data_IF_500700015693
#
_entry.id   IF_500700015693
#
_cell.length_a   1.000
_cell.length_b   1.000
_cell.length_c   1.000
_cell.angle_alpha   90.00
_cell.angle_beta   90.00
_cell.angle_gamma   90.00
#
_symmetry.space_group_name_H-M   'P 1'
#
loop_
_entity.id
_entity.type
_entity.pdbx_description
1 polymer ?
2 branched ?
3 branched ?
4 branched ?
5 non-polymer ?
6 non-polymer ?
7 non-polymer ?
8 non-polymer ?
9 water ?
#
# COMPACT_ATOMS: atom_id res chain seq x y z
N UNK A 1 -0.91 2.34 4.75
CA UNK A 1 -1.42 3.72 4.58
C UNK A 1 -2.65 3.98 5.39
N UNK A 2 -2.97 5.25 5.56
CA UNK A 2 -4.23 5.64 6.16
C UNK A 2 -5.34 5.62 5.13
N UNK A 3 -6.50 6.16 5.51
CA UNK A 3 -7.69 6.12 4.68
C UNK A 3 -7.48 6.71 3.30
N UNK A 4 -6.84 7.87 3.24
CA UNK A 4 -6.70 8.57 1.98
C UNK A 4 -5.83 7.78 1.01
N UNK A 5 -4.73 7.22 1.50
CA UNK A 5 -3.84 6.41 0.65
C UNK A 5 -4.52 5.20 0.02
N UNK A 6 -5.23 4.44 0.83
CA UNK A 6 -5.96 3.29 0.30
C UNK A 6 -7.07 3.69 -0.68
N UNK A 7 -7.76 4.77 -0.38
CA UNK A 7 -8.77 5.26 -1.31
C UNK A 7 -8.17 5.62 -2.67
N UNK A 8 -7.05 6.34 -2.66
CA UNK A 8 -6.39 6.72 -3.89
C UNK A 8 -5.96 5.48 -4.68
N UNK A 9 -5.35 4.54 -4.00
CA UNK A 9 -4.86 3.33 -4.64
C UNK A 9 -6.02 2.54 -5.25
N UNK A 10 -7.08 2.36 -4.49
CA UNK A 10 -8.22 1.57 -5.01
C UNK A 10 -8.97 2.28 -6.14
N UNK A 11 -9.02 3.60 -6.09
CA UNK A 11 -9.63 4.40 -7.15
C UNK A 11 -8.85 4.26 -8.45
N UNK A 12 -7.53 4.35 -8.35
CA UNK A 12 -6.69 4.15 -9.52
C UNK A 12 -6.89 2.75 -10.08
N UNK A 13 -6.89 1.77 -9.21
CA UNK A 13 -7.03 0.40 -9.59
C UNK A 13 -8.37 0.15 -10.28
N UNK A 14 -9.44 0.67 -9.71
CA UNK A 14 -10.80 0.39 -10.21
C UNK A 14 -10.90 0.72 -11.69
N UNK A 15 -10.32 1.84 -12.11
CA UNK A 15 -10.44 2.26 -13.50
C UNK A 15 -9.49 1.55 -14.46
N UNK A 16 -8.64 0.65 -13.96
CA UNK A 16 -7.72 -0.09 -14.81
C UNK A 16 -8.09 -1.55 -14.87
N UNK A 17 -9.23 -1.91 -14.27
CA UNK A 17 -9.72 -3.27 -14.33
C UNK A 17 -10.26 -3.58 -15.73
N UNK A 18 -10.00 -4.79 -16.20
CA UNK A 18 -10.65 -5.27 -17.42
C UNK A 18 -12.04 -5.76 -17.09
N UNK A 19 -12.82 -6.05 -18.12
CA UNK A 19 -14.25 -6.33 -17.88
C UNK A 19 -14.47 -7.55 -16.98
N UNK A 20 -13.68 -8.61 -17.14
CA UNK A 20 -13.84 -9.81 -16.30
C UNK A 20 -13.51 -9.52 -14.84
N UNK A 21 -12.49 -8.71 -14.61
CA UNK A 21 -12.16 -8.34 -13.22
C UNK A 21 -13.21 -7.40 -12.65
N UNK A 22 -13.67 -6.43 -13.44
CA UNK A 22 -14.71 -5.50 -12.98
C UNK A 22 -15.98 -6.27 -12.59
N UNK A 23 -16.33 -7.27 -13.39
CA UNK A 23 -17.50 -8.08 -13.10
C UNK A 23 -17.32 -8.90 -11.82
N UNK A 24 -16.18 -9.55 -11.66
CA UNK A 24 -15.91 -10.32 -10.45
C UNK A 24 -15.92 -9.43 -9.20
N UNK A 25 -15.31 -8.26 -9.29
CA UNK A 25 -15.32 -7.33 -8.17
C UNK A 25 -16.74 -6.89 -7.81
N UNK A 26 -17.56 -6.59 -8.82
CA UNK A 26 -18.96 -6.24 -8.59
C UNK A 26 -19.67 -7.37 -7.85
N UNK A 27 -19.40 -8.59 -8.25
CA UNK A 27 -20.05 -9.76 -7.64
C UNK A 27 -19.59 -10.04 -6.22
N UNK A 28 -18.31 -9.81 -5.96
CA UNK A 28 -17.74 -10.11 -4.65
C UNK A 28 -17.98 -9.01 -3.62
N UNK A 29 -18.11 -7.76 -4.05
CA UNK A 29 -18.40 -6.68 -3.10
C UNK A 29 -19.82 -6.79 -2.58
N UNK A 30 -20.03 -6.43 -1.29
CA UNK A 30 -21.39 -6.40 -0.76
C UNK A 30 -22.21 -5.27 -1.36
N UNK A 31 -23.51 -5.35 -1.22
CA UNK A 31 -24.39 -4.32 -1.77
C UNK A 31 -24.16 -2.94 -1.12
N UNK A 32 -23.79 -2.94 0.16
CA UNK A 32 -23.63 -1.69 0.91
C UNK A 32 -22.46 -0.85 0.38
N UNK A 33 -21.53 -1.50 -0.32
CA UNK A 33 -20.43 -0.79 -0.98
C UNK A 33 -20.90 0.01 -2.19
N UNK A 34 -22.09 -0.31 -2.70
CA UNK A 34 -22.63 0.36 -3.88
C UNK A 34 -21.64 0.29 -5.04
N UNK A 35 -20.99 -0.86 -5.17
CA UNK A 35 -20.08 -1.14 -6.30
C UNK A 35 -18.69 -0.52 -6.22
N UNK A 36 -18.42 0.27 -5.19
CA UNK A 36 -17.17 1.01 -5.08
C UNK A 36 -16.12 0.23 -4.25
N UNK A 37 -15.10 -0.34 -4.91
CA UNK A 37 -14.00 -1.00 -4.18
C UNK A 37 -13.33 -0.09 -3.16
N UNK A 38 -13.13 1.17 -3.51
CA UNK A 38 -12.48 2.10 -2.59
C UNK A 38 -13.27 2.33 -1.32
N UNK A 39 -14.58 2.10 -1.34
CA UNK A 39 -15.36 2.24 -0.11
C UNK A 39 -14.99 1.21 0.97
N UNK A 40 -14.30 0.13 0.59
CA UNK A 40 -13.93 -0.92 1.52
C UNK A 40 -12.44 -1.24 1.58
N UNK A 41 -11.62 -0.35 1.04
CA UNK A 41 -10.19 -0.61 1.01
C UNK A 41 -9.48 -0.35 2.33
N UNK A 42 -10.20 0.13 3.34
CA UNK A 42 -9.70 0.18 4.69
C UNK A 42 -10.27 -0.95 5.58
N UNK A 43 -11.12 -1.79 5.01
CA UNK A 43 -11.77 -2.85 5.79
C UNK A 43 -10.76 -3.69 6.58
N UNK A 44 -9.67 -4.08 5.94
CA UNK A 44 -8.66 -4.89 6.62
C UNK A 44 -8.14 -4.23 7.88
N UNK A 45 -7.99 -2.91 7.88
CA UNK A 45 -7.54 -2.24 9.10
C UNK A 45 -8.57 -2.35 10.20
N UNK A 46 -9.83 -2.50 9.83
CA UNK A 46 -10.91 -2.51 10.80
C UNK A 46 -11.18 -3.91 11.38
N UNK A 47 -10.39 -4.91 10.98
CA UNK A 47 -10.44 -6.23 11.61
C UNK A 47 -9.11 -6.70 12.24
N UNK A 48 -8.16 -5.80 12.43
CA UNK A 48 -6.91 -6.15 13.08
C UNK A 48 -7.08 -6.74 14.46
N UNK A 49 -8.12 -6.32 15.18
CA UNK A 49 -8.33 -6.83 16.52
C UNK A 49 -9.32 -7.97 16.55
N UNK A 50 -10.36 -7.88 15.72
CA UNK A 50 -11.31 -8.98 15.63
C UNK A 50 -10.65 -10.23 15.05
N UNK A 51 -9.78 -10.03 14.08
CA UNK A 51 -9.00 -11.10 13.49
C UNK A 51 -7.56 -10.88 13.89
N UNK A 52 -7.24 -11.25 15.12
CA UNK A 52 -5.94 -10.90 15.72
C UNK A 52 -4.77 -11.47 14.93
N UNK A 53 -4.99 -12.64 14.35
CA UNK A 53 -4.04 -13.27 13.44
C UNK A 53 -3.65 -12.42 12.23
N UNK A 54 -4.46 -11.43 11.88
CA UNK A 54 -4.26 -10.63 10.67
C UNK A 54 -3.32 -9.43 10.86
N UNK A 55 -3.05 -9.06 12.10
CA UNK A 55 -2.34 -7.81 12.37
C UNK A 55 -0.95 -7.77 11.73
N UNK A 56 -0.17 -8.85 11.86
CA UNK A 56 1.18 -8.83 11.26
C UNK A 56 1.19 -8.92 9.74
N UNK A 57 0.05 -9.23 9.13
CA UNK A 57 -0.05 -9.32 7.69
C UNK A 57 -0.01 -7.96 7.00
N UNK A 58 -0.04 -6.87 7.76
CA UNK A 58 -0.02 -5.55 7.14
C UNK A 58 1.37 -5.06 6.79
N UNK A 59 2.40 -5.74 7.26
CA UNK A 59 3.75 -5.22 7.13
C UNK A 59 4.82 -6.31 7.05
N UNK A 60 6.06 -5.85 6.88
CA UNK A 60 7.26 -6.69 6.91
C UNK A 60 8.27 -5.99 7.76
N UNK A 61 8.96 -6.74 8.62
CA UNK A 61 10.10 -6.24 9.35
C UNK A 61 11.38 -6.83 8.79
N UNK A 62 12.38 -5.97 8.65
CA UNK A 62 13.69 -6.37 8.17
C UNK A 62 14.76 -6.03 9.20
N UNK A 63 15.97 -6.56 9.02
CA UNK A 63 17.09 -6.08 9.82
C UNK A 63 17.43 -4.64 9.48
N UNK A 64 18.34 -4.04 10.25
CA UNK A 64 18.76 -2.68 9.97
C UNK A 64 19.64 -2.64 8.74
N UNK A 65 19.03 -2.82 7.58
CA UNK A 65 19.74 -2.72 6.30
C UNK A 65 18.72 -2.38 5.22
N UNK A 66 19.13 -2.28 3.97
CA UNK A 66 18.23 -1.87 2.90
C UNK A 66 17.83 -3.02 2.00
N UNK A 67 17.76 -4.21 2.57
CA UNK A 67 17.39 -5.38 1.78
C UNK A 67 16.19 -6.12 2.36
N UNK A 68 15.50 -6.82 1.47
CA UNK A 68 14.38 -7.66 1.81
C UNK A 68 14.55 -9.00 1.11
N UNK A 69 14.33 -10.09 1.85
CA UNK A 69 14.30 -11.43 1.29
C UNK A 69 13.14 -12.16 1.94
N UNK A 70 12.26 -12.75 1.14
CA UNK A 70 11.08 -13.46 1.66
C UNK A 70 11.44 -14.52 2.70
N UNK A 71 12.36 -15.42 2.37
CA UNK A 71 12.66 -16.51 3.30
C UNK A 71 13.24 -16.00 4.61
N UNK A 72 14.03 -14.92 4.54
CA UNK A 72 14.62 -14.36 5.75
C UNK A 72 13.62 -13.53 6.55
N UNK A 73 12.80 -12.73 5.87
CA UNK A 73 12.01 -11.67 6.53
C UNK A 73 10.51 -11.90 6.64
N UNK A 74 9.95 -12.77 5.81
CA UNK A 74 8.51 -12.96 5.87
C UNK A 74 8.11 -13.97 6.94
N UNK A 75 7.96 -13.47 8.15
CA UNK A 75 7.48 -14.24 9.28
C UNK A 75 7.01 -13.27 10.34
N UNK A 76 6.16 -13.72 11.25
CA UNK A 76 5.71 -12.84 12.32
C UNK A 76 6.65 -12.96 13.52
N UNK A 77 6.31 -12.30 14.62
CA UNK A 77 7.17 -12.29 15.81
C UNK A 77 7.27 -13.68 16.43
N UNK A 78 6.26 -14.52 16.22
CA UNK A 78 6.33 -15.93 16.62
C UNK A 78 7.33 -16.75 15.78
N UNK A 79 7.74 -16.20 14.64
CA UNK A 79 8.64 -16.90 13.73
C UNK A 79 7.94 -17.69 12.65
N UNK A 80 6.62 -17.61 12.59
CA UNK A 80 5.84 -18.39 11.62
C UNK A 80 6.03 -17.84 10.20
N UNK A 81 6.58 -18.68 9.32
CA UNK A 81 6.90 -18.28 7.95
C UNK A 81 5.65 -17.94 7.16
N UNK A 82 5.74 -16.89 6.35
CA UNK A 82 4.62 -16.46 5.51
C UNK A 82 3.74 -15.37 6.11
N UNK A 83 3.91 -15.08 7.40
CA UNK A 83 3.00 -14.16 8.06
C UNK A 83 3.51 -12.73 8.00
N UNK A 84 3.44 -12.18 6.80
CA UNK A 84 3.82 -10.79 6.54
C UNK A 84 3.02 -10.38 5.32
N UNK A 85 3.09 -9.11 4.95
CA UNK A 85 2.23 -8.61 3.88
C UNK A 85 2.49 -9.31 2.53
N UNK A 86 3.72 -9.69 2.26
CA UNK A 86 4.02 -10.42 1.03
C UNK A 86 3.35 -11.78 1.04
N UNK A 87 3.48 -12.48 2.16
CA UNK A 87 2.86 -13.81 2.31
C UNK A 87 1.34 -13.72 2.19
N UNK A 88 0.77 -12.68 2.77
CA UNK A 88 -0.66 -12.43 2.69
C UNK A 88 -1.10 -12.19 1.25
N UNK A 89 -0.33 -11.42 0.52
CA UNK A 89 -0.67 -11.19 -0.88
C UNK A 89 -0.67 -12.52 -1.66
N UNK A 90 0.34 -13.35 -1.43
CA UNK A 90 0.38 -14.67 -2.07
C UNK A 90 -0.85 -15.50 -1.69
N UNK A 91 -1.16 -15.51 -0.41
CA UNK A 91 -2.31 -16.23 0.13
C UNK A 91 -3.62 -15.85 -0.51
N UNK A 92 -3.96 -14.55 -0.44
CA UNK A 92 -5.26 -14.10 -0.89
C UNK A 92 -5.36 -14.10 -2.40
N UNK A 93 -4.25 -13.89 -3.10
CA UNK A 93 -4.29 -14.02 -4.56
C UNK A 93 -4.61 -15.45 -4.95
N UNK A 94 -4.01 -16.40 -4.24
CA UNK A 94 -4.19 -17.81 -4.56
C UNK A 94 -5.65 -18.19 -4.33
N UNK A 95 -6.22 -17.71 -3.23
CA UNK A 95 -7.61 -17.98 -2.95
C UNK A 95 -8.52 -17.46 -4.05
N UNK A 96 -8.27 -16.24 -4.52
CA UNK A 96 -9.13 -15.66 -5.55
C UNK A 96 -9.03 -16.36 -6.90
N UNK A 97 -7.94 -17.09 -7.14
CA UNK A 97 -7.83 -17.89 -8.36
C UNK A 97 -8.97 -18.91 -8.48
N UNK A 98 -9.58 -19.28 -7.36
CA UNK A 98 -10.72 -20.22 -7.30
C UNK A 98 -12.03 -19.67 -7.82
N UNK A 99 -12.14 -18.36 -7.94
CA UNK A 99 -13.45 -17.74 -8.22
C UNK A 99 -14.11 -18.27 -9.49
CA UNK A 107 -13.83 -22.85 -2.07
C UNK A 107 -14.15 -22.83 -0.57
N UNK A 108 -13.12 -23.08 0.26
CA UNK A 108 -13.30 -23.06 1.71
C UNK A 108 -13.24 -21.64 2.30
N UNK A 109 -12.85 -20.68 1.46
CA UNK A 109 -12.57 -19.33 1.93
C UNK A 109 -13.62 -18.33 1.50
N UNK A 110 -13.76 -17.28 2.29
CA UNK A 110 -14.66 -16.20 1.97
C UNK A 110 -13.92 -15.32 0.98
N UNK A 111 -14.35 -15.34 -0.28
CA UNK A 111 -13.63 -14.61 -1.33
C UNK A 111 -13.91 -13.13 -1.33
N UNK A 112 -14.97 -12.69 -0.64
CA UNK A 112 -15.17 -11.26 -0.41
C UNK A 112 -14.04 -10.77 0.48
N UNK A 113 -13.79 -11.46 1.58
CA UNK A 113 -12.63 -11.11 2.43
C UNK A 113 -11.31 -11.19 1.65
N UNK A 114 -11.15 -12.21 0.80
CA UNK A 114 -9.91 -12.32 0.01
C UNK A 114 -9.70 -11.08 -0.83
N UNK A 115 -10.76 -10.64 -1.51
CA UNK A 115 -10.68 -9.42 -2.34
C UNK A 115 -10.33 -8.20 -1.51
N UNK A 116 -10.98 -8.05 -0.35
CA UNK A 116 -10.72 -6.91 0.51
C UNK A 116 -9.33 -6.93 1.12
N UNK A 117 -8.85 -8.11 1.47
CA UNK A 117 -7.50 -8.24 1.98
C UNK A 117 -6.46 -7.94 0.91
N UNK A 118 -6.62 -8.52 -0.28
CA UNK A 118 -5.61 -8.33 -1.30
C UNK A 118 -5.57 -6.86 -1.72
N UNK A 119 -6.73 -6.22 -1.82
CA UNK A 119 -6.77 -4.80 -2.17
C UNK A 119 -6.06 -3.94 -1.15
N UNK A 120 -6.30 -4.18 0.13
CA UNK A 120 -5.65 -3.42 1.17
C UNK A 120 -4.14 -3.70 1.25
N UNK A 121 -3.78 -4.99 1.23
CA UNK A 121 -2.38 -5.39 1.34
C UNK A 121 -1.55 -4.95 0.15
N UNK A 122 -2.12 -4.95 -1.05
CA UNK A 122 -1.39 -4.47 -2.20
C UNK A 122 -1.04 -3.01 -1.96
N UNK A 123 -1.93 -2.29 -1.31
CA UNK A 123 -1.61 -0.92 -0.92
C UNK A 123 -0.53 -0.86 0.13
N UNK A 124 -0.69 -1.59 1.22
CA UNK A 124 0.27 -1.54 2.33
C UNK A 124 1.68 -1.93 1.95
N UNK A 125 1.83 -2.88 1.04
CA UNK A 125 3.18 -3.32 0.66
C UNK A 125 3.90 -2.23 -0.10
N UNK A 126 3.17 -1.20 -0.52
CA UNK A 126 3.80 -0.05 -1.20
C UNK A 126 4.13 1.10 -0.30
N UNK A 127 3.70 1.03 0.97
CA UNK A 127 4.05 2.09 1.92
C UNK A 127 5.47 1.74 2.35
N UNK A 128 6.46 2.60 2.07
CA UNK A 128 7.84 2.23 2.38
C UNK A 128 8.09 1.76 3.81
N UNK A 129 7.48 2.41 4.80
CA UNK A 129 7.72 2.03 6.17
C UNK A 129 6.92 0.81 6.60
N UNK A 130 6.11 0.24 5.71
CA UNK A 130 5.54 -1.07 5.95
C UNK A 130 6.48 -2.21 5.56
N UNK A 131 7.64 -1.87 5.02
CA UNK A 131 8.72 -2.83 4.77
C UNK A 131 9.99 -2.18 5.33
N UNK A 132 10.15 -2.27 6.64
CA UNK A 132 11.26 -1.55 7.28
C UNK A 132 11.58 -2.17 8.63
N UNK A 133 12.30 -1.43 9.47
CA UNK A 133 13.04 -2.05 10.57
C UNK A 133 12.20 -2.51 11.74
N UNK A 134 12.43 -3.74 12.18
CA UNK A 134 11.84 -4.22 13.43
C UNK A 134 12.27 -3.32 14.59
N UNK A 135 13.50 -2.82 14.55
CA UNK A 135 14.06 -2.07 15.69
C UNK A 135 13.35 -0.77 16.05
N UNK A 136 12.64 -0.16 15.09
CA UNK A 136 11.84 1.03 15.38
C UNK A 136 10.38 0.82 14.99
N UNK A 137 9.98 -0.45 14.89
CA UNK A 137 8.61 -0.82 14.56
C UNK A 137 8.12 -0.06 13.33
N UNK A 138 8.92 -0.11 12.28
CA UNK A 138 8.59 0.57 11.03
C UNK A 138 8.40 2.06 11.16
N UNK A 139 9.23 2.66 11.99
CA UNK A 139 9.23 4.08 12.21
C UNK A 139 8.23 4.55 13.24
N UNK A 140 7.48 3.63 13.85
CA UNK A 140 6.51 4.01 14.84
C UNK A 140 7.15 4.60 16.11
N UNK A 141 8.38 4.20 16.41
CA UNK A 141 9.05 4.70 17.60
C UNK A 141 9.87 5.95 17.36
N UNK A 142 9.91 6.45 16.13
CA UNK A 142 10.63 7.69 15.85
C UNK A 142 9.64 8.85 16.00
N UNK A 143 9.75 9.59 17.10
CA UNK A 143 8.84 10.69 17.39
C UNK A 143 9.43 12.00 16.94
N UNK A 144 8.68 12.72 16.12
CA UNK A 144 9.11 13.98 15.55
C UNK A 144 7.92 14.93 15.57
N UNK A 145 8.06 16.05 14.87
CA UNK A 145 6.96 16.95 14.61
C UNK A 145 6.70 17.03 13.10
N UNK A 146 5.43 16.98 12.72
CA UNK A 146 5.00 17.28 11.38
C UNK A 146 4.50 18.71 11.43
N UNK A 147 5.28 19.62 10.88
CA UNK A 147 5.09 21.04 11.10
C UNK A 147 4.98 21.32 12.62
N UNK A 148 3.88 21.84 13.13
CA UNK A 148 3.79 22.17 14.56
C UNK A 148 3.28 21.04 15.47
N UNK A 149 2.83 19.92 14.90
CA UNK A 149 2.18 18.89 15.70
C UNK A 149 3.06 17.66 15.90
N UNK A 150 2.95 17.03 17.07
CA UNK A 150 3.64 15.79 17.35
C UNK A 150 3.15 14.68 16.42
N UNK A 151 4.09 13.92 15.89
CA UNK A 151 3.74 12.76 15.07
C UNK A 151 4.90 11.80 15.06
N UNK A 152 4.62 10.52 14.83
CA UNK A 152 5.70 9.58 14.56
C UNK A 152 5.91 9.42 13.06
N UNK A 153 7.10 8.95 12.69
CA UNK A 153 7.49 8.91 11.29
C UNK A 153 6.60 7.98 10.48
N UNK A 154 6.22 6.86 11.06
CA UNK A 154 5.34 5.95 10.35
C UNK A 154 4.02 6.64 9.94
N UNK A 155 3.41 7.32 10.90
CA UNK A 155 2.16 8.04 10.67
C UNK A 155 2.31 9.14 9.62
N UNK A 156 3.48 9.74 9.57
CA UNK A 156 3.76 10.77 8.58
C UNK A 156 3.65 10.17 7.19
N UNK A 157 4.16 8.95 7.03
CA UNK A 157 4.09 8.25 5.76
C UNK A 157 2.70 7.64 5.48
N UNK A 158 2.03 7.15 6.52
CA UNK A 158 0.67 6.63 6.34
C UNK A 158 -0.32 7.72 5.92
N UNK A 159 -0.18 8.91 6.50
CA UNK A 159 -1.21 9.93 6.48
C UNK A 159 -0.80 11.37 6.31
N UNK A 160 0.18 11.85 7.06
CA UNK A 160 0.38 13.30 7.11
C UNK A 160 0.79 13.92 5.79
N UNK A 161 1.72 13.28 5.08
CA UNK A 161 2.17 13.82 3.81
C UNK A 161 0.96 13.91 2.86
N UNK A 162 0.19 12.84 2.80
CA UNK A 162 -0.94 12.80 1.88
C UNK A 162 -2.00 13.83 2.28
N UNK A 163 -2.32 13.90 3.57
CA UNK A 163 -3.38 14.80 4.03
C UNK A 163 -2.95 16.25 3.85
N UNK A 164 -1.67 16.52 4.05
CA UNK A 164 -1.16 17.87 3.84
C UNK A 164 -1.20 18.26 2.36
N UNK A 165 -0.86 17.34 1.47
CA UNK A 165 -0.96 17.61 0.03
C UNK A 165 -2.42 17.79 -0.35
N UNK A 166 -3.29 16.94 0.17
CA UNK A 166 -4.71 17.01 -0.17
C UNK A 166 -5.29 18.39 0.15
N UNK A 167 -4.96 18.91 1.31
CA UNK A 167 -5.44 20.22 1.74
C UNK A 167 -4.73 21.37 1.02
N UNK A 168 -3.42 21.43 1.14
CA UNK A 168 -2.65 22.59 0.67
C UNK A 168 -2.51 22.62 -0.84
N UNK A 169 -2.26 21.48 -1.47
CA UNK A 169 -1.96 21.46 -2.89
C UNK A 169 -3.20 21.19 -3.73
N UNK A 170 -4.11 20.38 -3.21
CA UNK A 170 -5.31 19.99 -3.93
C UNK A 170 -6.61 20.60 -3.39
N UNK A 171 -6.50 21.55 -2.47
CA UNK A 171 -7.66 22.35 -2.06
C UNK A 171 -8.80 21.47 -1.60
N UNK A 172 -8.44 20.42 -0.87
CA UNK A 172 -9.35 19.44 -0.28
C UNK A 172 -10.12 18.57 -1.26
N UNK A 173 -9.62 18.44 -2.48
CA UNK A 173 -10.21 17.50 -3.43
C UNK A 173 -9.36 16.23 -3.54
N UNK A 174 -9.72 15.14 -2.86
CA UNK A 174 -8.95 13.88 -3.03
C UNK A 174 -8.99 13.42 -4.48
N UNK A 175 -10.12 13.65 -5.15
CA UNK A 175 -10.19 13.28 -6.56
C UNK A 175 -9.16 14.05 -7.36
N UNK A 176 -8.73 15.21 -6.85
CA UNK A 176 -7.69 16.00 -7.52
C UNK A 176 -6.38 15.23 -7.59
N UNK A 177 -5.99 14.57 -6.50
CA UNK A 177 -4.73 13.81 -6.51
C UNK A 177 -4.89 12.55 -7.37
N UNK A 178 -6.06 11.90 -7.29
CA UNK A 178 -6.32 10.71 -8.10
C UNK A 178 -6.22 11.08 -9.57
N UNK A 179 -6.87 12.19 -9.95
CA UNK A 179 -6.87 12.61 -11.33
C UNK A 179 -5.48 12.95 -11.83
N UNK A 180 -4.70 13.64 -11.02
CA UNK A 180 -3.34 14.01 -11.41
C UNK A 180 -2.42 12.78 -11.54
N UNK A 181 -2.61 11.79 -10.66
CA UNK A 181 -1.87 10.56 -10.75
C UNK A 181 -2.27 9.81 -12.01
N UNK A 182 -3.57 9.72 -12.27
CA UNK A 182 -4.02 9.04 -13.48
C UNK A 182 -3.47 9.68 -14.76
N UNK A 183 -3.41 11.01 -14.79
CA UNK A 183 -2.86 11.70 -15.96
C UNK A 183 -1.39 11.38 -16.15
N UNK A 184 -0.64 11.35 -15.06
CA UNK A 184 0.78 11.03 -15.15
C UNK A 184 1.02 9.58 -15.53
N UNK A 185 0.15 8.68 -15.08
CA UNK A 185 0.24 7.28 -15.45
C UNK A 185 0.15 7.15 -16.98
N UNK A 186 -0.72 7.96 -17.59
CA UNK A 186 -0.93 7.96 -19.03
C UNK A 186 0.15 8.70 -19.81
N UNK A 187 0.59 9.84 -19.31
CA UNK A 187 1.41 10.77 -20.13
C UNK A 187 2.87 10.98 -19.73
N UNK A 188 3.23 10.68 -18.49
CA UNK A 188 4.60 10.86 -18.02
C UNK A 188 5.32 9.55 -17.74
N UNK A 189 4.59 8.58 -17.21
CA UNK A 189 5.18 7.36 -16.69
C UNK A 189 4.83 6.12 -17.52
N UNK A 190 4.38 6.31 -18.75
CA UNK A 190 3.82 5.20 -19.51
C UNK A 190 4.79 4.02 -19.63
N UNK A 191 6.05 4.28 -19.94
CA UNK A 191 7.03 3.16 -20.06
C UNK A 191 7.23 2.43 -18.72
N UNK A 192 7.38 3.19 -17.65
CA UNK A 192 7.53 2.65 -16.31
C UNK A 192 6.32 1.81 -15.91
N UNK A 193 5.14 2.32 -16.23
CA UNK A 193 3.89 1.64 -15.87
C UNK A 193 3.86 0.23 -16.46
N UNK A 194 4.33 0.08 -17.68
CA UNK A 194 4.37 -1.24 -18.30
C UNK A 194 5.25 -2.20 -17.49
N UNK A 195 6.35 -1.70 -16.96
CA UNK A 195 7.20 -2.51 -16.08
C UNK A 195 6.53 -2.77 -14.74
N UNK A 196 5.83 -1.76 -14.21
CA UNK A 196 5.12 -1.95 -12.94
C UNK A 196 4.12 -3.08 -13.01
N UNK A 197 3.43 -3.19 -14.14
CA UNK A 197 2.39 -4.21 -14.36
C UNK A 197 2.88 -5.62 -14.55
N UNK A 198 4.11 -5.77 -14.99
CA UNK A 198 4.65 -7.05 -15.44
C UNK A 198 5.01 -7.92 -14.26
N UNK A 199 4.57 -9.17 -14.30
CA UNK A 199 4.88 -10.14 -13.27
C UNK A 199 4.93 -11.50 -13.93
N UNK A 200 6.10 -12.13 -13.92
CA UNK A 200 6.27 -13.43 -14.57
C UNK A 200 5.76 -14.62 -13.74
N UNK A 201 5.15 -14.35 -12.57
CA UNK A 201 4.33 -15.35 -11.88
C UNK A 201 2.88 -15.22 -12.31
N UNK A 203 1.11 -15.09 -10.52
CA UNK A 203 -0.05 -14.21 -10.43
C UNK A 203 0.25 -12.88 -9.73
N UNK A 204 1.04 -12.94 -8.66
CA UNK A 204 1.42 -11.75 -7.92
C UNK A 204 2.93 -11.73 -7.64
N UNK A 205 3.51 -10.54 -7.59
CA UNK A 205 4.96 -10.35 -7.47
C UNK A 205 5.32 -9.45 -6.28
N UNK A 206 4.81 -9.77 -5.08
CA UNK A 206 4.96 -8.86 -3.94
C UNK A 206 6.39 -8.63 -3.51
N UNK A 207 7.27 -9.60 -3.73
CA UNK A 207 8.63 -9.45 -3.26
C UNK A 207 9.37 -8.35 -4.01
N UNK A 208 8.98 -8.12 -5.27
CA UNK A 208 9.53 -7.01 -6.04
C UNK A 208 9.14 -5.70 -5.36
N UNK A 209 7.88 -5.59 -4.96
CA UNK A 209 7.36 -4.33 -4.41
C UNK A 209 7.96 -4.06 -3.02
N UNK A 210 8.16 -5.11 -2.24
CA UNK A 210 8.77 -5.00 -0.90
C UNK A 210 10.24 -4.57 -0.98
N UNK A 211 10.96 -5.14 -1.93
CA UNK A 211 12.36 -4.75 -2.13
C UNK A 211 12.48 -3.29 -2.50
N UNK A 212 11.58 -2.80 -3.36
CA UNK A 212 11.57 -1.35 -3.69
C UNK A 212 11.28 -0.56 -2.44
N UNK A 213 10.37 -1.07 -1.62
CA UNK A 213 9.90 -0.37 -0.43
C UNK A 213 10.96 -0.16 0.64
N UNK A 214 11.70 -1.21 0.97
CA UNK A 214 12.77 -1.07 1.97
C UNK A 214 13.85 -0.10 1.45
N UNK A 215 14.13 -0.13 0.15
CA UNK A 215 15.09 0.79 -0.45
C UNK A 215 14.60 2.23 -0.29
N UNK A 216 13.30 2.47 -0.54
CA UNK A 216 12.70 3.79 -0.30
C UNK A 216 12.72 4.18 1.17
N UNK A 217 12.50 3.24 2.06
CA UNK A 217 12.56 3.54 3.46
C UNK A 217 13.92 4.09 3.83
N UNK A 218 14.96 3.45 3.31
CA UNK A 218 16.33 3.87 3.55
C UNK A 218 16.64 5.22 2.94
N UNK A 219 16.26 5.39 1.69
CA UNK A 219 16.71 6.54 0.93
C UNK A 219 15.81 7.76 1.10
N UNK A 220 14.55 7.54 1.47
CA UNK A 220 13.58 8.64 1.52
C UNK A 220 12.90 8.82 2.87
N UNK A 221 12.46 7.75 3.49
CA UNK A 221 11.68 7.87 4.72
C UNK A 221 12.53 8.13 5.95
N UNK A 222 13.43 7.19 6.26
CA UNK A 222 14.37 7.35 7.38
C UNK A 222 15.41 8.39 7.10
N UNK A 223 15.76 8.59 5.85
CA UNK A 223 16.87 9.45 5.45
C UNK A 223 16.72 10.84 6.05
N UNK A 224 17.70 11.24 6.86
CA UNK A 224 17.79 12.60 7.39
C UNK A 224 16.93 12.86 8.62
N UNK A 225 16.18 11.86 9.06
CA UNK A 225 15.26 12.04 10.17
C UNK A 225 15.86 11.53 11.47
N UNK A 226 15.81 12.37 12.50
CA UNK A 226 16.20 11.96 13.84
C UNK A 226 15.07 12.30 14.81
N UNK A 227 14.94 11.47 15.83
CA UNK A 227 14.10 11.74 17.00
C UNK A 227 14.15 13.24 17.38
N UNK A 228 12.97 13.86 17.48
CA UNK A 228 12.83 15.25 17.87
C UNK A 228 12.89 16.28 16.75
N UNK A 229 13.21 15.85 15.53
CA UNK A 229 13.27 16.77 14.39
C UNK A 229 11.89 17.36 14.08
N UNK A 230 11.89 18.50 13.41
CA UNK A 230 10.67 19.06 12.85
C UNK A 230 10.74 18.86 11.35
N UNK A 231 9.81 18.08 10.82
CA UNK A 231 9.72 17.85 9.39
C UNK A 231 8.68 18.80 8.84
N UNK A 232 9.09 19.62 7.88
CA UNK A 232 8.17 20.60 7.30
C UNK A 232 8.39 20.75 5.79
N UNK A 233 8.39 21.96 5.24
CA UNK A 233 8.36 22.11 3.78
C UNK A 233 9.42 21.30 3.04
N UNK A 234 10.65 21.34 3.53
CA UNK A 234 11.74 20.68 2.82
C UNK A 234 11.48 19.19 2.68
N UNK A 235 11.12 18.55 3.79
CA UNK A 235 10.84 17.12 3.80
C UNK A 235 9.59 16.81 3.00
N UNK A 236 8.55 17.61 3.21
CA UNK A 236 7.28 17.44 2.52
C UNK A 236 7.45 17.48 1.01
N UNK A 237 8.02 18.56 0.47
CA UNK A 237 8.12 18.69 -0.97
C UNK A 237 9.06 17.68 -1.61
N UNK A 238 10.14 17.33 -0.91
CA UNK A 238 11.12 16.38 -1.45
C UNK A 238 10.61 14.94 -1.43
N UNK A 239 9.76 14.62 -0.45
CA UNK A 239 9.20 13.27 -0.35
C UNK A 239 7.87 13.04 -1.07
N UNK A 240 7.19 14.11 -1.47
CA UNK A 240 5.90 13.94 -2.13
C UNK A 240 5.96 13.13 -3.43
N UNK A 241 6.99 13.34 -4.26
CA UNK A 241 7.05 12.57 -5.50
C UNK A 241 7.17 11.07 -5.24
N UNK A 242 7.87 10.68 -4.18
CA UNK A 242 7.96 9.24 -3.88
C UNK A 242 6.62 8.71 -3.38
N UNK A 243 5.89 9.50 -2.61
CA UNK A 243 4.56 9.10 -2.19
C UNK A 243 3.68 8.93 -3.43
N UNK A 244 3.73 9.90 -4.34
CA UNK A 244 3.00 9.78 -5.59
C UNK A 244 3.34 8.49 -6.32
N UNK A 245 4.63 8.22 -6.44
CA UNK A 245 5.11 7.02 -7.13
C UNK A 245 4.54 5.77 -6.53
N UNK A 246 4.62 5.66 -5.20
CA UNK A 246 4.13 4.45 -4.54
C UNK A 246 2.63 4.28 -4.62
N UNK A 247 1.88 5.38 -4.57
CA UNK A 247 0.43 5.26 -4.69
C UNK A 247 0.07 4.82 -6.11
N UNK A 248 0.74 5.38 -7.10
CA UNK A 248 0.52 5.06 -8.49
C UNK A 248 0.87 3.61 -8.74
N UNK A 249 2.02 3.17 -8.24
CA UNK A 249 2.44 1.76 -8.38
C UNK A 249 1.45 0.85 -7.73
N UNK A 250 0.99 1.23 -6.55
CA UNK A 250 0.02 0.40 -5.85
C UNK A 250 -1.26 0.20 -6.63
N UNK A 251 -1.79 1.29 -7.20
CA UNK A 251 -3.03 1.20 -7.98
C UNK A 251 -2.85 0.38 -9.24
N UNK A 252 -1.77 0.65 -9.95
CA UNK A 252 -1.46 -0.06 -11.19
C UNK A 252 -1.28 -1.54 -10.94
N UNK A 253 -0.56 -1.88 -9.88
CA UNK A 253 -0.29 -3.27 -9.57
C UNK A 253 -1.51 -4.01 -9.04
N UNK A 254 -2.34 -3.32 -8.25
CA UNK A 254 -3.57 -3.95 -7.77
C UNK A 254 -4.44 -4.33 -8.97
N UNK A 255 -4.62 -3.41 -9.91
CA UNK A 255 -5.43 -3.71 -11.09
C UNK A 255 -4.83 -4.85 -11.93
N UNK A 256 -3.53 -4.78 -12.16
CA UNK A 256 -2.86 -5.81 -12.97
C UNK A 256 -3.01 -7.17 -12.33
N UNK A 257 -2.88 -7.21 -11.02
CA UNK A 257 -3.01 -8.47 -10.30
C UNK A 257 -4.45 -9.00 -10.36
N UNK A 258 -5.43 -8.15 -10.09
CA UNK A 258 -6.83 -8.60 -10.19
C UNK A 258 -7.14 -9.04 -11.61
N UNK A 259 -6.60 -8.35 -12.60
CA UNK A 259 -6.84 -8.73 -13.99
C UNK A 259 -6.31 -10.12 -14.29
N UNK A 260 -5.11 -10.41 -13.80
CA UNK A 260 -4.51 -11.73 -13.97
C UNK A 260 -5.32 -12.78 -13.21
N UNK A 261 -5.74 -12.45 -12.00
CA UNK A 261 -6.49 -13.41 -11.17
C UNK A 261 -7.82 -13.83 -11.79
N UNK A 262 -8.59 -12.86 -12.26
CA UNK A 262 -9.94 -13.13 -12.72
C UNK A 262 -10.03 -13.45 -14.20
N UNK A 263 -8.91 -13.36 -14.89
CA UNK A 263 -8.87 -13.50 -16.35
C UNK A 263 -8.57 -14.90 -16.83
N UNK A 264 -8.81 -15.22 -18.00
#
# INVERSE_FOLDING_TARGET
WGKEGHEIICKIAQTRLDETAAKAVKELLPESAEGDLSSLCLWADRVKFRYHWSSPLHYINTPDACSYQYNRDCKDESGEKGRCVAGAIYNYTTQLLSYKTAASSQSEYNLTEALLFVSHFMGDIHQPLHVSYASDKGGNTIEVHWYTRKANLHHIWDSNIIETAEADLYNSALEGMVDALKKNITTEWADQVKRWETCTKKTACPDIYASEGIQAACDWAYKGVTEGDTLEDEYFYSRLPIVYQRLAQGGVRLAATLNRIFGHHHHHH
#
